data_IF_692582703581
#
_entry.id   IF_692582703581
#
_cell.length_a   1.000
_cell.length_b   1.000
_cell.length_c   1.000
_cell.angle_alpha   90.00
_cell.angle_beta   90.00
_cell.angle_gamma   90.00
#
_symmetry.space_group_name_H-M   'P 1'
#
loop_
_entity.id
_entity.type
_entity.pdbx_description
1 polymer ?
#
# COMPACT_ATOMS: atom_id res chain seq x y z
N UNK A 1 24.96 -19.31 25.49
CA UNK A 1 25.06 -20.75 25.31
C UNK A 1 23.82 -21.17 24.71
N UNK A 2 23.04 -21.94 23.70
CA UNK A 2 22.06 -22.27 23.40
C UNK A 2 21.05 -21.26 22.85
N UNK A 3 20.83 -20.90 21.79
CA UNK A 3 21.34 -21.85 20.09
C UNK A 3 19.67 -21.45 19.35
N UNK A 4 20.27 -20.63 17.82
CA UNK A 4 19.62 -19.87 17.40
C UNK A 4 18.59 -21.19 16.26
N UNK A 5 17.09 -20.98 16.22
CA UNK A 5 16.25 -21.54 15.49
C UNK A 5 16.07 -21.30 14.14
N UNK A 6 16.83 -21.82 13.51
CA UNK A 6 16.31 -22.01 12.05
C UNK A 6 15.43 -23.21 11.95
N UNK A 7 14.51 -22.44 10.83
CA UNK A 7 13.66 -23.45 10.51
C UNK A 7 12.51 -22.51 9.64
N UNK A 8 12.10 -22.23 8.38
CA UNK A 8 12.12 -23.23 6.82
C UNK A 8 12.59 -22.36 6.13
N UNK A 9 13.76 -22.83 5.92
CA UNK A 9 14.33 -22.72 3.96
C UNK A 9 13.33 -24.35 3.04
N UNK A 10 12.43 -23.36 2.46
CA UNK A 10 12.09 -24.21 1.52
C UNK A 10 12.53 -24.39 0.72
N UNK A 11 13.80 -25.07 0.23
CA UNK A 11 14.62 -25.15 -0.86
C UNK A 11 13.89 -25.88 -2.35
N UNK A 12 12.67 -25.33 -2.64
CA UNK A 12 12.22 -26.05 -4.42
C UNK A 12 12.95 -25.59 -4.76
N UNK A 13 13.42 -26.89 -6.01
CA UNK A 13 14.58 -26.60 -6.80
C UNK A 13 13.58 -26.86 -7.87
N UNK A 14 13.54 -25.53 -9.07
CA UNK A 14 13.09 -25.75 -10.45
C UNK A 14 14.15 -24.97 -11.54
N UNK A 15 14.67 -25.43 -12.45
CA UNK A 15 15.52 -25.52 -13.35
C UNK A 15 15.03 -23.89 -14.11
N UNK A 16 15.81 -22.72 -13.74
CA UNK A 16 16.43 -21.87 -14.39
C UNK A 16 15.40 -20.45 -15.36
N UNK A 17 15.22 -19.24 -14.88
CA UNK A 17 16.25 -18.37 -15.14
C UNK A 17 16.07 -17.49 -14.24
N UNK A 18 16.66 -16.63 -13.17
CA UNK A 18 16.86 -15.65 -12.25
C UNK A 18 17.60 -15.40 -11.56
N UNK A 19 18.60 -14.91 -11.22
CA UNK A 19 19.30 -14.49 -9.72
C UNK A 19 18.55 -13.93 -9.28
N UNK A 20 18.11 -14.41 -7.91
CA UNK A 20 17.21 -13.36 -6.66
C UNK A 20 17.98 -12.05 -6.36
N UNK A 21 17.11 -11.11 -6.09
CA UNK A 21 17.84 -10.04 -5.97
C UNK A 21 18.55 -9.86 -4.83
N UNK A 22 19.92 -9.57 -4.37
CA UNK A 22 20.50 -9.47 -2.94
C UNK A 22 19.59 -8.92 -1.64
N UNK A 23 19.70 -9.85 -0.64
CA UNK A 23 18.71 -9.47 0.57
C UNK A 23 19.09 -8.14 0.75
N UNK A 24 19.63 -7.42 0.68
CA UNK A 24 20.48 -6.39 1.05
C UNK A 24 19.00 -5.36 0.23
N UNK A 25 19.31 -5.66 -1.45
CA UNK A 25 18.24 -4.87 -1.78
C UNK A 25 16.59 -4.84 -1.47
N UNK A 26 15.95 -5.84 -1.63
CA UNK A 26 14.93 -6.41 -1.10
C UNK A 26 14.64 -5.72 0.27
N UNK A 27 15.67 -5.83 1.43
CA UNK A 27 15.39 -5.06 2.39
C UNK A 27 15.41 -3.34 2.66
N UNK A 28 16.40 -3.08 1.88
CA UNK A 28 15.70 -1.00 1.42
C UNK A 28 14.43 -1.32 0.87
N UNK A 29 14.38 -1.72 -0.22
CA UNK A 29 12.74 -2.01 -1.06
C UNK A 29 11.72 -2.08 0.49
N UNK A 30 12.13 -2.88 0.98
CA UNK A 30 10.90 -2.98 2.14
C UNK A 30 10.83 -1.90 3.18
N UNK A 31 11.77 -1.62 3.27
CA UNK A 31 11.93 -0.02 4.43
C UNK A 31 11.14 0.72 3.87
N UNK A 32 11.45 1.18 2.53
CA UNK A 32 10.80 1.98 1.94
C UNK A 32 9.32 2.05 1.12
N UNK A 33 8.87 0.77 0.77
CA UNK A 33 7.27 0.28 0.90
C UNK A 33 6.85 0.86 2.58
N UNK A 34 7.38 0.15 3.73
CA UNK A 34 6.78 0.36 5.11
C UNK A 34 6.82 1.93 5.37
N UNK A 35 7.68 2.74 4.76
CA UNK A 35 7.88 4.07 4.91
C UNK A 35 6.58 4.96 4.11
N UNK A 36 6.37 4.76 2.57
CA UNK A 36 5.26 4.79 2.23
C UNK A 36 4.13 4.41 2.72
N UNK A 37 4.17 3.18 2.97
CA UNK A 37 2.39 2.58 4.14
C UNK A 37 2.53 3.65 5.07
N UNK A 38 3.29 4.03 6.09
CA UNK A 38 3.40 4.74 7.07
C UNK A 38 2.72 6.01 6.96
N UNK A 39 3.42 6.56 5.70
CA UNK A 39 3.01 7.69 4.89
C UNK A 39 1.21 8.07 4.72
N UNK A 40 0.81 6.88 3.54
CA UNK A 40 -0.36 6.98 3.33
C UNK A 40 -1.12 6.85 4.88
N UNK A 41 -0.83 6.02 5.68
CA UNK A 41 -1.81 5.87 7.17
C UNK A 41 -2.00 6.87 7.72
N UNK A 42 -0.94 7.89 8.16
CA UNK A 42 -0.50 9.04 8.76
C UNK A 42 -1.51 10.08 7.53
N UNK A 43 -1.73 9.99 6.01
CA UNK A 43 -2.53 11.18 5.56
C UNK A 43 -4.10 10.40 5.36
N UNK A 44 -4.01 9.55 5.61
CA UNK A 44 -5.46 8.56 5.89
C UNK A 44 -6.21 9.43 7.35
N UNK A 45 -5.66 9.24 8.60
CA UNK A 45 -5.85 9.48 9.77
C UNK A 45 -6.32 10.88 9.67
N UNK A 46 -4.92 11.57 9.65
CA UNK A 46 -4.57 13.28 9.59
C UNK A 46 -5.53 14.05 8.63
N UNK A 47 -5.54 13.46 7.70
CA UNK A 47 -6.54 13.94 6.74
C UNK A 47 -8.23 14.02 6.75
N UNK A 48 -8.86 13.14 8.02
CA UNK A 48 -9.98 12.88 7.95
C UNK A 48 -10.55 13.19 9.51
N UNK A 49 -9.13 14.15 10.05
CA UNK A 49 -9.78 14.96 11.14
C UNK A 49 -10.56 16.02 10.51
N UNK A 50 -11.41 16.39 11.92
CA UNK A 50 -12.42 17.25 11.43
C UNK A 50 -12.00 18.56 12.07
N UNK A 51 -11.21 18.46 13.36
CA UNK A 51 -10.69 19.47 14.25
C UNK A 51 -9.25 19.57 13.72
N UNK A 52 -8.16 20.64 14.42
CA UNK A 52 -6.85 20.88 14.68
C UNK A 52 -6.52 20.19 16.00
N UNK A 53 -7.01 19.59 16.89
CA UNK A 53 -6.65 19.12 18.36
C UNK A 53 -6.06 17.62 18.06
N UNK A 54 -7.09 16.86 17.54
CA UNK A 54 -6.27 15.66 17.11
C UNK A 54 -4.95 15.77 16.17
N UNK A 55 -5.03 16.34 15.66
CA UNK A 55 -3.98 16.54 14.59
C UNK A 55 -2.36 17.24 15.80
N UNK A 56 -3.11 18.29 16.78
CA UNK A 56 -1.29 18.35 17.55
C UNK A 56 -1.14 17.64 18.70
N UNK A 57 -2.33 17.10 19.12
CA UNK A 57 -2.05 15.74 19.99
C UNK A 57 -0.84 14.65 19.27
N UNK A 58 -1.52 14.20 17.73
CA UNK A 58 -0.80 13.09 16.88
C UNK A 58 0.69 13.80 16.63
N UNK A 59 1.03 14.91 16.55
CA UNK A 59 2.20 16.01 16.06
C UNK A 59 3.07 15.60 17.33
N UNK A 60 2.47 15.51 18.67
CA UNK A 60 2.94 15.70 19.63
C UNK A 60 3.83 14.30 20.11
N UNK A 61 2.76 13.47 19.69
CA UNK A 61 2.76 12.25 20.42
C UNK A 61 2.02 11.25 19.80
N UNK A 62 2.67 10.66 19.02
CA UNK A 62 1.79 9.47 17.92
C UNK A 62 1.71 8.74 18.67
N UNK A 63 2.60 7.68 19.60
CA UNK A 63 2.55 6.68 20.46
C UNK A 63 1.51 7.21 20.96
N UNK A 64 0.80 7.71 21.30
CA UNK A 64 -0.82 8.04 22.24
C UNK A 64 -1.68 7.94 21.00
N UNK A 65 -1.83 7.91 19.98
CA UNK A 65 -2.54 7.74 19.17
C UNK A 65 -2.55 6.74 18.18
N UNK A 66 -3.13 5.33 18.79
CA UNK A 66 -2.54 4.40 18.00
C UNK A 66 -1.62 3.21 19.15
N UNK A 67 -0.86 3.40 19.86
CA UNK A 67 -0.27 3.40 21.22
C UNK A 67 1.02 2.29 21.17
N UNK A 68 1.54 2.82 19.93
CA UNK A 68 2.88 2.46 19.06
C UNK A 68 2.33 0.97 18.77
N UNK A 69 1.18 0.32 18.45
CA UNK A 69 0.85 -0.58 17.80
C UNK A 69 1.64 -0.70 16.04
N UNK A 70 1.48 0.17 15.66
CA UNK A 70 1.86 0.03 13.94
C UNK A 70 3.23 -0.37 13.81
N UNK A 71 4.19 -0.38 15.00
CA UNK A 71 5.76 -0.27 15.06
C UNK A 71 5.62 -1.73 15.10
N UNK A 72 5.04 -2.26 16.02
CA UNK A 72 4.96 -3.93 15.64
C UNK A 72 4.52 -4.55 14.53
N UNK A 73 4.25 -4.23 13.98
CA UNK A 73 3.77 -4.64 11.69
C UNK A 73 4.55 -4.11 11.43
N UNK A 74 5.68 -2.95 11.43
CA UNK A 74 7.36 -2.92 10.55
C UNK A 74 6.63 -1.44 9.93
N UNK A 75 5.71 -0.81 10.38
CA UNK A 75 5.34 0.75 9.95
C UNK A 75 5.90 1.53 10.98
N UNK A 76 6.52 3.04 10.30
CA UNK A 76 7.65 4.04 10.71
C UNK A 76 6.53 5.00 11.90
N UNK A 77 6.40 4.98 12.89
CA UNK A 77 5.53 6.27 13.86
C UNK A 77 6.00 7.11 13.59
N UNK A 78 7.65 7.57 13.34
CA UNK A 78 8.30 8.69 12.87
C UNK A 78 7.26 9.54 11.51
N UNK A 79 7.49 8.75 10.55
CA UNK A 79 6.92 9.00 9.41
C UNK A 79 5.06 9.31 9.89
N UNK A 80 4.29 8.63 10.15
CA UNK A 80 3.21 9.16 10.70
C UNK A 80 2.81 10.56 11.50
N UNK A 81 4.14 10.42 12.51
CA UNK A 81 3.90 11.79 13.36
C UNK A 81 4.53 12.96 12.35
N UNK A 82 4.91 13.00 11.83
CA UNK A 82 5.89 13.89 10.83
C UNK A 82 4.51 14.51 9.82
N UNK A 83 3.49 13.23 9.10
CA UNK A 83 2.17 13.88 8.37
C UNK A 83 0.89 14.39 9.42
N UNK A 84 1.01 13.89 10.70
CA UNK A 84 0.19 14.64 11.84
C UNK A 84 1.25 16.11 11.86
N UNK A 85 2.03 16.21 12.16
CA UNK A 85 2.74 17.72 12.30
C UNK A 85 2.80 18.45 10.84
N UNK A 86 2.64 17.81 9.83
CA UNK A 86 2.67 18.67 8.56
C UNK A 86 1.11 19.35 8.64
N UNK A 87 0.57 18.16 8.30
CA UNK A 87 -1.47 18.18 8.61
C UNK A 87 -2.05 19.66 9.88
N UNK A 88 -1.44 19.59 10.36
CA UNK A 88 -1.25 20.41 11.91
C UNK A 88 -0.75 21.95 11.33
N UNK A 89 0.24 22.04 10.77
CA UNK A 89 0.71 23.01 10.63
C UNK A 89 -0.19 24.37 9.28
N UNK A 90 -1.08 23.27 8.34
CA UNK A 90 -2.09 23.93 7.56
C UNK A 90 -3.11 23.13 7.59
N UNK A 91 -3.97 23.34 8.51
CA UNK A 91 -5.56 22.31 8.62
C UNK A 91 -6.53 23.04 7.95
N UNK A 92 -6.52 23.99 6.95
CA UNK A 92 -7.34 24.19 6.12
C UNK A 92 -7.60 23.49 4.47
N UNK A 93 -6.01 22.94 4.44
CA UNK A 93 -6.00 22.42 3.54
C UNK A 93 -5.83 20.99 3.67
N UNK A 94 -5.59 20.64 4.64
CA UNK A 94 -5.23 18.88 5.18
C UNK A 94 -5.92 17.83 4.56
N UNK A 95 -7.26 18.21 3.90
CA UNK A 95 -7.56 16.56 2.90
C UNK A 95 -7.29 16.82 1.75
N UNK A 96 -6.78 17.96 0.93
CA UNK A 96 -6.79 18.13 -0.50
C UNK A 96 -5.45 17.47 -0.28
N UNK A 97 -4.57 17.80 0.35
CA UNK A 97 -2.71 17.71 0.79
C UNK A 97 -3.05 16.34 1.09
N UNK A 98 -3.65 15.79 1.36
CA UNK A 98 -3.84 14.05 2.02
C UNK A 98 -3.90 13.47 1.01
N UNK A 99 -4.94 13.71 0.37
CA UNK A 99 -5.08 12.96 -1.46
C UNK A 99 -4.31 13.34 -2.34
N UNK A 100 -3.23 13.93 -1.99
CA UNK A 100 -2.04 14.24 -2.79
C UNK A 100 -1.07 13.42 -2.11
N UNK A 101 -0.48 13.71 -1.39
CA UNK A 101 0.25 12.61 -0.93
C UNK A 101 -0.09 11.34 -0.76
N UNK A 102 -1.19 10.67 -0.46
CA UNK A 102 -1.69 9.74 -0.56
C UNK A 102 -1.61 8.79 -2.21
N UNK A 103 -1.45 9.53 -3.00
CA UNK A 103 -1.56 9.35 -4.31
C UNK A 103 -0.40 8.94 -5.03
N UNK A 104 0.77 9.69 -3.95
CA UNK A 104 2.47 9.95 -4.28
C UNK A 104 2.56 8.86 -3.40
N UNK A 105 2.55 8.69 -2.44
CA UNK A 105 2.71 7.51 -1.97
C UNK A 105 2.61 6.05 -2.03
N UNK A 106 1.38 5.99 -2.65
CA UNK A 106 0.89 4.79 -3.13
C UNK A 106 1.56 4.53 -4.63
N UNK A 107 1.84 5.83 -4.85
CA UNK A 107 2.65 5.41 -7.06
C UNK A 107 3.64 4.36 -6.23
N UNK A 108 4.37 5.51 -5.23
CA UNK A 108 5.94 4.97 -5.04
C UNK A 108 6.17 3.56 -4.57
N UNK A 109 5.21 3.20 -3.79
CA UNK A 109 5.15 1.68 -3.15
C UNK A 109 4.61 0.86 -4.68
N UNK A 110 3.87 1.27 -5.84
CA UNK A 110 4.11 0.54 -6.80
C UNK A 110 5.19 0.13 -7.73
N UNK A 111 5.90 1.44 -7.43
CA UNK A 111 7.25 1.03 -8.06
C UNK A 111 7.57 0.79 -7.71
N UNK A 112 8.17 1.18 -6.18
CA UNK A 112 9.25 0.07 -5.94
C UNK A 112 8.69 -1.82 -5.76
N UNK A 113 7.27 -2.14 -5.85
CA UNK A 113 7.42 -3.36 -5.80
C UNK A 113 7.73 -3.82 -7.17
N UNK A 114 7.51 -2.70 -7.98
CA UNK A 114 7.09 -3.24 -9.68
C UNK A 114 9.33 -3.05 -10.09
N UNK A 115 9.80 -2.62 -9.34
CA UNK A 115 11.24 -2.20 -10.03
C UNK A 115 11.52 -3.83 -9.13
N UNK A 116 11.61 -4.34 -7.80
CA UNK A 116 11.97 -5.48 -7.41
C UNK A 116 10.99 -6.99 -7.63
N UNK A 117 9.69 -6.87 -8.62
CA UNK A 117 9.20 -8.04 -8.98
C UNK A 117 9.87 -8.95 -9.98
N UNK A 118 10.48 -8.48 -10.78
CA UNK A 118 11.46 -9.02 -11.76
C UNK A 118 12.14 -9.90 -11.72
N UNK A 119 13.16 -9.88 -10.28
CA UNK A 119 15.11 -10.09 -10.00
C UNK A 119 15.76 -9.71 -11.10
N UNK A 120 17.12 -9.81 -11.59
CA UNK A 120 17.66 -9.32 -11.96
C UNK A 120 17.81 -8.69 -13.23
N UNK A 121 16.41 -9.42 -14.20
CA UNK A 121 16.20 -9.17 -15.59
C UNK A 121 15.26 -7.86 -15.57
N UNK A 122 16.06 -6.97 -14.88
CA UNK A 122 15.12 -6.00 -15.15
C UNK A 122 15.34 -5.29 -16.72
N UNK A 123 16.36 -5.18 -17.37
CA UNK A 123 15.85 -4.18 -18.61
C UNK A 123 14.76 -4.97 -19.62
N UNK A 124 14.89 -6.44 -19.34
CA UNK A 124 13.95 -7.41 -20.51
C UNK A 124 12.47 -6.66 -19.78
N UNK A 125 12.16 -7.32 -18.64
CA UNK A 125 11.22 -6.73 -18.36
C UNK A 125 10.65 -5.17 -18.13
N UNK A 126 11.21 -4.23 -17.90
CA UNK A 126 11.00 -2.90 -17.95
C UNK A 126 10.98 -2.72 -19.62
N UNK A 127 11.75 -2.77 -20.25
CA UNK A 127 11.01 -3.02 -22.17
C UNK A 127 9.68 -3.06 -21.68
N UNK A 128 9.32 -4.40 -21.56
CA UNK A 128 7.91 -4.91 -22.14
C UNK A 128 7.11 -4.43 -21.05
N UNK A 129 7.15 -3.88 -19.66
CA UNK A 129 6.37 -3.02 -19.10
C UNK A 129 5.90 -1.95 -19.56
N UNK A 130 6.68 -0.84 -20.46
CA UNK A 130 7.21 0.29 -21.06
C UNK A 130 6.43 0.21 -22.65
N UNK A 131 6.24 -1.13 -22.61
CA UNK A 131 5.22 -1.36 -23.86
C UNK A 131 4.07 -1.83 -24.11
N UNK A 132 3.70 -2.25 -22.62
CA UNK A 132 2.30 -2.69 -22.12
C UNK A 132 1.45 -1.90 -21.34
N UNK A 133 2.26 -0.75 -20.89
CA UNK A 133 1.90 0.17 -20.07
C UNK A 133 0.80 1.08 -20.67
N UNK A 134 -0.92 1.03 -20.12
CA UNK A 134 -1.50 2.15 -20.13
C UNK A 134 -1.97 2.86 -19.14
N UNK A 135 -0.85 4.18 -19.57
CA UNK A 135 -0.57 5.39 -19.05
C UNK A 135 -2.02 5.99 -18.06
N UNK A 136 -3.35 6.08 -19.08
CA UNK A 136 -4.33 6.77 -19.50
C UNK A 136 -5.23 5.57 -17.90
N UNK A 137 -5.16 4.29 -18.20
CA UNK A 137 -5.49 3.48 -16.69
C UNK A 137 -4.89 3.44 -15.56
N UNK A 138 -3.44 3.73 -15.70
CA UNK A 138 -2.99 4.38 -14.05
C UNK A 138 -3.51 5.57 -13.75
N UNK A 139 -3.36 6.46 -14.62
CA UNK A 139 -4.09 7.78 -14.14
C UNK A 139 -5.47 7.91 -13.88
N UNK A 140 -6.67 7.22 -14.33
CA UNK A 140 -7.90 7.91 -14.77
C UNK A 140 -8.47 6.26 -13.44
N UNK A 141 -8.12 5.27 -13.32
CA UNK A 141 -8.38 4.11 -13.15
C UNK A 141 -7.74 3.43 -11.51
N UNK A 142 -6.44 3.87 -11.27
CA UNK A 142 -5.73 3.05 -10.26
C UNK A 142 -5.14 4.54 -9.69
N UNK A 143 -5.69 5.39 -9.90
CA UNK A 143 -5.19 7.11 -9.42
C UNK A 143 -3.75 7.02 -9.16
N UNK A 144 -3.22 6.75 -9.87
CA UNK A 144 -1.46 6.48 -9.89
C UNK A 144 -0.37 7.81 -10.39
N UNK A 145 0.13 8.15 -9.91
CA UNK A 145 0.80 9.17 -11.13
C UNK A 145 1.81 8.23 -12.58
N UNK A 146 0.98 8.06 -13.30
CA UNK A 146 1.62 8.00 -14.48
C UNK A 146 3.17 7.97 -15.39
N UNK A 147 3.07 9.42 -14.91
CA UNK A 147 4.39 10.33 -15.59
C UNK A 147 5.52 9.78 -14.35
N UNK A 148 5.66 9.59 -13.30
CA UNK A 148 6.47 8.89 -12.21
C UNK A 148 6.76 7.39 -12.44
N UNK A 149 5.87 6.65 -12.78
CA UNK A 149 5.80 5.10 -13.10
C UNK A 149 6.37 5.03 -14.32
N UNK A 150 6.13 5.87 -15.38
CA UNK A 150 6.71 6.12 -16.43
C UNK A 150 7.97 6.15 -16.53
N UNK A 151 8.39 7.51 -15.94
CA UNK A 151 10.15 7.99 -15.85
C UNK A 151 11.00 6.90 -14.72
N UNK A 152 10.20 5.67 -14.16
CA UNK A 152 10.88 5.11 -13.52
C UNK A 152 11.18 3.42 -14.36
N UNK A 153 10.73 3.81 -15.51
CA UNK A 153 10.93 2.18 -15.66
C UNK A 153 11.34 2.40 -17.89
N UNK A 154 10.84 3.93 -18.36
CA UNK A 154 10.74 4.07 -19.79
C UNK A 154 11.77 5.64 -19.88
N UNK A 155 13.11 5.07 -20.50
CA UNK A 155 13.99 6.33 -20.38
C UNK A 155 13.74 6.84 -21.78
N UNK A 156 13.11 6.36 -22.97
CA UNK A 156 13.05 7.17 -24.18
C UNK A 156 11.50 7.73 -24.58
N UNK A 157 10.92 8.27 -23.66
CA UNK A 157 9.81 9.09 -23.82
C UNK A 157 10.09 10.33 -23.72
N UNK A 158 9.21 11.28 -24.81
CA UNK A 158 9.54 12.79 -24.33
C UNK A 158 8.82 13.15 -23.64
N UNK A 159 9.46 12.96 -22.07
CA UNK A 159 8.19 13.47 -21.07
C UNK A 159 7.56 15.26 -21.20
N UNK A 160 7.14 15.48 -21.92
CA UNK A 160 6.41 16.82 -22.16
C UNK A 160 5.09 16.17 -21.80
N UNK A 161 5.41 16.73 -20.16
CA UNK A 161 3.64 17.24 -19.53
C UNK A 161 4.84 17.04 -17.84
N UNK A 162 5.06 18.24 -17.62
CA UNK A 162 4.58 18.32 -15.70
C UNK A 162 3.03 18.16 -15.37
N UNK A 163 2.85 17.20 -14.55
CA UNK A 163 1.78 16.44 -13.97
C UNK A 163 0.61 18.03 -14.08
N UNK A 164 0.34 17.51 -15.46
CA UNK A 164 -1.41 18.14 -15.63
C UNK A 164 -2.35 17.76 -14.74
N UNK A 165 -2.37 18.37 -13.67
CA UNK A 165 -4.13 17.76 -12.95
C UNK A 165 -5.04 16.78 -14.04
N UNK A 166 -5.33 15.98 -14.07
CA UNK A 166 -6.40 15.57 -14.71
C UNK A 166 -7.95 16.92 -14.65
N UNK A 167 -7.55 17.23 -16.14
CA UNK A 167 -8.90 18.07 -16.66
C UNK A 167 -10.31 17.93 -16.20
N UNK A 168 -10.60 16.92 -15.45
CA UNK A 168 -11.64 16.69 -14.85
C UNK A 168 -11.19 16.27 -13.49
N UNK A 169 -12.40 16.36 -12.40
CA UNK A 169 -12.32 15.29 -11.04
C UNK A 169 -11.85 14.22 -11.38
N UNK A 170 -11.00 13.29 -11.49
CA UNK A 170 -10.72 11.93 -11.46
C UNK A 170 -10.75 11.40 -9.66
N UNK A 171 -12.12 10.52 -9.68
CA UNK A 171 -12.28 10.09 -9.08
C UNK A 171 -11.71 8.88 -8.24
N UNK A 172 -11.59 9.26 -7.20
CA UNK A 172 -10.11 8.90 -6.33
C UNK A 172 -9.71 7.14 -6.47
N UNK A 173 -10.68 6.26 -6.37
CA UNK A 173 -10.63 4.81 -7.51
C UNK A 173 -11.42 4.77 -8.52
N UNK A 174 -11.32 4.63 -9.44
CA UNK A 174 -12.24 3.79 -10.70
C UNK A 174 -12.38 2.00 -10.84
N UNK A 175 -11.01 2.11 -10.10
CA UNK A 175 -11.41 0.05 -9.80
C UNK A 175 -11.88 -0.05 -8.26
N UNK A 176 -12.93 -0.59 -8.30
CA UNK A 176 -13.69 -1.21 -6.93
C UNK A 176 -12.70 -1.73 -6.01
N UNK A 177 -12.16 -2.93 -6.72
CA UNK A 177 -11.65 -3.88 -6.35
C UNK A 177 -10.40 -3.23 -5.19
N UNK A 178 -9.60 -2.31 -6.17
CA UNK A 178 -8.17 -1.89 -5.52
C UNK A 178 -9.31 -0.74 -4.38
N UNK A 179 -9.92 -0.36 -4.55
CA UNK A 179 -10.98 0.57 -3.72
C UNK A 179 -11.38 0.10 -2.37
N UNK A 180 -11.84 -1.20 -2.36
CA UNK A 180 -12.34 -2.08 -1.61
C UNK A 180 -11.02 -2.89 -0.46
N UNK A 181 -10.16 -3.10 -1.30
CA UNK A 181 -8.54 -3.76 -0.71
C UNK A 181 -7.89 -2.28 0.08
N UNK A 182 -7.70 -1.59 -0.61
CA UNK A 182 -6.89 -0.59 0.23
C UNK A 182 -8.10 0.10 1.61
N UNK A 183 -9.33 0.11 1.58
CA UNK A 183 -10.08 0.09 2.59
C UNK A 183 -10.35 -1.02 3.51
N UNK A 184 -10.09 -1.96 3.36
CA UNK A 184 -10.02 -3.25 4.15
C UNK A 184 -8.73 -3.27 4.89
N UNK A 185 -7.49 -2.78 3.79
CA UNK A 185 -6.04 -2.59 4.63
C UNK A 185 -5.97 -1.20 5.66
N UNK A 186 -6.79 -0.16 5.29
CA UNK A 186 -6.42 0.81 6.30
C UNK A 186 -7.77 0.40 7.50
N UNK A 187 -8.68 -0.20 7.55
CA UNK A 187 -9.88 -1.10 8.34
C UNK A 187 -9.03 -1.51 9.68
N UNK A 188 -7.87 -2.85 9.08
CA UNK A 188 -7.09 -3.42 9.79
C UNK A 188 -5.86 -2.73 10.42
N UNK A 189 -5.45 -1.81 10.13
CA UNK A 189 -4.91 -0.77 10.61
C UNK A 189 -4.67 0.12 11.61
N UNK A 190 -6.18 0.74 11.37
CA UNK A 190 -6.60 1.31 12.02
C UNK A 190 -7.55 1.04 13.44
N UNK A 191 -8.15 -0.52 13.07
CA UNK A 191 -8.54 -1.44 14.54
C UNK A 191 -7.74 -2.05 15.10
N UNK A 192 -6.27 -1.87 14.84
CA UNK A 192 -5.03 -2.79 15.71
C UNK A 192 -4.38 -1.24 16.14
N UNK A 193 -5.07 -0.35 15.68
CA UNK A 193 -4.31 0.74 16.63
C UNK A 193 -5.37 1.04 18.42
N UNK A 194 -6.03 -0.27 18.14
CA UNK A 194 -6.67 0.09 19.76
C UNK A 194 -5.78 -0.74 21.07
N UNK A 195 -5.65 -0.55 21.86
CA UNK A 195 -4.97 -1.12 22.97
C UNK A 195 -6.29 -2.17 23.88
N UNK A 196 -7.18 -1.82 23.83
CA UNK A 196 -8.29 -3.07 24.45
C UNK A 196 -9.27 -2.75 23.52
N UNK A 197 -9.97 -4.33 23.67
CA UNK A 197 -11.41 -4.65 22.86
C UNK A 197 -12.37 -3.46 23.15
N UNK A 198 -12.19 -2.57 24.10
CA UNK A 198 -13.34 -1.74 25.25
C UNK A 198 -12.72 -0.33 24.21
N UNK A 199 -11.82 -0.12 23.73
CA UNK A 199 -10.94 0.84 23.01
C UNK A 199 -11.47 1.12 21.99
N UNK A 200 -11.83 0.04 20.97
CA UNK A 200 -11.86 -0.03 19.63
C UNK A 200 -13.37 -0.09 19.38
N UNK A 201 -14.08 -0.43 20.81
CA UNK A 201 -15.48 0.03 20.52
C UNK A 201 -15.62 1.58 20.61
N UNK A 202 -15.00 2.21 21.73
CA UNK A 202 -14.99 4.06 21.79
C UNK A 202 -14.53 4.31 20.26
N UNK A 203 -13.97 3.51 19.43
CA UNK A 203 -13.40 4.44 18.14
C UNK A 203 -14.41 3.77 17.13
N UNK A 204 -15.00 3.26 16.84
CA UNK A 204 -16.21 2.61 16.84
C UNK A 204 -17.63 3.81 16.51
N UNK A 205 -17.58 4.01 17.85
CA UNK A 205 -18.56 5.10 17.99
C UNK A 205 -18.02 6.15 17.60
N UNK A 206 -16.67 6.51 17.61
CA UNK A 206 -16.43 8.09 17.04
C UNK A 206 -15.87 7.97 15.68
N UNK A 207 -15.90 7.07 15.20
CA UNK A 207 -16.01 6.58 13.47
C UNK A 207 -16.64 7.15 12.70
N UNK A 208 -17.70 7.64 12.92
CA UNK A 208 -18.74 8.72 12.08
C UNK A 208 -18.53 9.84 11.98
N UNK A 209 -17.58 10.18 12.98
CA UNK A 209 -17.13 11.82 12.50
C UNK A 209 -15.60 11.92 11.47
N UNK A 210 -15.18 10.87 11.03
CA UNK A 210 -14.13 10.60 10.31
C UNK A 210 -14.69 10.01 8.29
N UNK A 211 -15.77 8.73 8.91
CA UNK A 211 -16.54 8.34 7.76
C UNK A 211 -16.39 9.54 6.73
N UNK A 212 -17.03 10.72 6.76
CA UNK A 212 -17.26 11.24 5.55
C UNK A 212 -15.99 12.20 5.13
N UNK A 213 -15.05 12.07 5.49
CA UNK A 213 -13.74 13.17 4.98
C UNK A 213 -13.02 11.62 4.39
N UNK A 214 -13.06 10.61 5.14
CA UNK A 214 -11.90 9.72 4.75
C UNK A 214 -13.11 8.86 3.19
N UNK A 215 -14.08 8.90 2.95
CA UNK A 215 -14.66 8.69 1.61
C UNK A 215 -14.30 9.51 0.77
N UNK A 216 -13.67 11.49 1.23
CA UNK A 216 -13.34 11.90 0.17
C UNK A 216 -11.39 11.57 -0.25
N UNK A 217 -11.19 10.67 0.91
CA UNK A 217 -9.96 10.10 0.52
C UNK A 217 -9.64 8.99 -0.43
N UNK A 218 -10.79 8.51 -0.66
CA UNK A 218 -10.66 7.09 -1.30
C UNK A 218 -10.58 5.72 -0.39
N UNK A 219 -11.69 6.15 1.19
CA UNK A 219 -11.12 5.02 2.19
C UNK A 219 -12.99 4.44 2.09
N UNK A 220 -14.03 3.30 1.51
CA UNK A 220 -14.69 3.06 1.70
C UNK A 220 -15.26 2.86 3.60
N UNK A 221 -16.19 3.95 4.15
CA UNK A 221 -16.03 3.92 5.25
C UNK A 221 -17.11 2.70 5.94
N UNK A 222 -17.42 1.98 4.77
CA UNK A 222 -18.72 1.02 5.42
C UNK A 222 -18.10 -0.29 5.77
N UNK A 223 -16.47 -0.33 4.76
CA UNK A 223 -15.22 -1.87 5.17
C UNK A 223 -14.71 -1.77 6.17
N UNK A 224 -14.29 -0.04 6.79
CA UNK A 224 -13.75 0.10 7.83
C UNK A 224 -14.87 0.00 8.77
N UNK A 225 -16.16 0.27 9.33
CA UNK A 225 -16.66 0.10 9.63
C UNK A 225 -16.92 -1.40 10.45
N UNK A 226 -17.23 -2.57 9.28
CA UNK A 226 -17.47 -3.58 9.52
C UNK A 226 -16.32 -4.37 10.07
N UNK A 227 -14.99 -4.00 9.88
CA UNK A 227 -13.60 -4.48 10.67
C UNK A 227 -13.73 -3.98 12.36
N UNK A 228 -13.74 -2.47 12.49
CA UNK A 228 -13.65 -1.67 13.11
C UNK A 228 -15.08 -1.86 14.48
N UNK A 229 -16.37 -2.29 14.29
CA UNK A 229 -17.59 -2.01 14.60
C UNK A 229 -18.20 -3.82 14.74
N UNK A 230 -17.59 -4.71 15.64
CA UNK A 230 -17.30 -5.63 15.76
C UNK A 230 -17.60 -6.25 17.55
N UNK A 231 -18.47 -7.02 17.51
CA UNK A 231 -18.34 -7.74 18.78
C UNK A 231 -17.58 -7.62 20.13
N UNK A 232 -17.90 -7.02 21.62
CA UNK A 232 -17.12 -6.51 22.47
C UNK A 232 -16.85 -7.66 22.69
N UNK A 233 -16.83 -8.58 22.83
CA UNK A 233 -15.96 -9.86 23.50
C UNK A 233 -14.80 -10.59 22.07
N UNK A 234 -15.09 -10.04 20.96
CA UNK A 234 -13.90 -10.54 19.94
C UNK A 234 -12.67 -9.65 19.74
N UNK A 235 -11.68 -10.96 20.52
CA UNK A 235 -10.05 -10.45 20.46
C UNK A 235 -9.27 -9.34 19.72
N UNK A 236 -8.95 -8.75 20.36
CA UNK A 236 -7.84 -7.43 19.42
C UNK A 236 -6.97 -8.43 18.58
N UNK A 237 -6.97 -8.25 17.45
CA UNK A 237 -5.94 -8.94 16.26
C UNK A 237 -4.58 -8.70 17.18
N UNK A 238 -3.78 -9.99 16.96
CA UNK A 238 -2.37 -9.94 16.48
C UNK A 238 -1.52 -9.22 15.54
N UNK A 239 -0.22 -8.68 16.45
CA UNK A 239 0.85 -8.22 15.00
C UNK A 239 0.71 -9.30 14.17
N UNK A 240 1.01 -11.19 14.47
CA UNK A 240 1.27 -11.86 13.82
C UNK A 240 0.42 -11.68 12.03
N UNK A 241 -0.91 -11.61 12.92
CA UNK A 241 -2.21 -11.81 11.96
C UNK A 241 -2.21 -10.66 11.21
N UNK A 242 -2.39 -9.45 11.98
CA UNK A 242 -1.96 -8.31 11.25
C UNK A 242 -0.94 -7.77 9.74
N UNK A 243 0.15 -8.59 10.18
CA UNK A 243 1.15 -8.39 9.34
C UNK A 243 0.89 -9.43 8.04
N UNK A 244 0.08 -10.53 8.31
CA UNK A 244 -0.40 -11.90 7.10
C UNK A 244 -1.30 -10.87 6.64
N UNK A 245 -2.42 -10.08 7.24
CA UNK A 245 -3.05 -9.52 6.69
C UNK A 245 -2.97 -8.25 5.55
N UNK A 246 -1.91 -7.78 5.87
CA UNK A 246 -1.17 -6.72 5.57
C UNK A 246 -0.29 -7.21 4.35
N UNK A 247 0.20 -8.62 4.05
CA UNK A 247 0.88 -9.27 3.48
C UNK A 247 -0.01 -9.73 2.44
N UNK A 248 -0.86 -9.92 2.19
CA UNK A 248 -2.04 -10.45 1.41
C UNK A 248 -2.77 -9.45 0.79
N UNK A 249 -3.14 -8.14 1.84
CA UNK A 249 -3.50 -7.14 1.36
C UNK A 249 -2.55 -6.70 -0.09
N UNK A 250 -1.55 -6.80 0.51
CA UNK A 250 -0.40 -5.24 -0.28
C UNK A 250 -0.22 -7.05 -2.15
N UNK A 251 -0.62 -7.74 -1.85
CA UNK A 251 -0.23 -8.95 -2.76
C UNK A 251 -1.43 -8.62 -4.04
N UNK A 252 -2.78 -8.56 -3.03
CA UNK A 252 -3.76 -8.45 -4.45
C UNK A 252 -4.17 -7.17 -4.96
N UNK A 253 -3.47 -5.81 -4.15
CA UNK A 253 -3.62 -4.55 -4.51
C UNK A 253 -2.15 -4.65 -5.60
N UNK A 254 -1.35 -4.99 -5.59
CA UNK A 254 -0.06 -5.17 -6.44
C UNK A 254 -0.46 -5.64 -7.88
N UNK A 255 -1.25 -6.73 -7.44
CA UNK A 255 -1.39 -7.73 -8.55
C UNK A 255 -3.08 -7.02 -9.79
N UNK A 256 -3.69 -6.49 -8.90
CA UNK A 256 -4.96 -5.52 -9.56
C UNK A 256 -4.16 -4.37 -10.08
N UNK A 257 -3.36 -3.77 -9.58
CA UNK A 257 -2.80 -2.18 -10.03
C UNK A 257 -2.19 -3.20 -11.36
N UNK A 258 -1.10 -3.75 -11.24
CA UNK A 258 -0.08 -4.33 -12.41
C UNK A 258 -1.44 -5.05 -13.73
N UNK A 259 -2.84 -5.60 -13.19
CA UNK A 259 -3.57 -6.07 -14.17
C UNK A 259 -3.86 -4.78 -15.16
N UNK A 260 -4.28 -3.75 -14.65
CA UNK A 260 -4.80 -2.87 -15.05
C UNK A 260 -3.73 -2.13 -15.81
N UNK A 261 -2.97 -1.80 -15.15
CA UNK A 261 -1.62 -0.97 -15.61
C UNK A 261 -0.78 -1.29 -16.87
N UNK A 262 -0.97 -2.96 -17.36
CA UNK A 262 -0.72 -3.11 -18.39
C UNK A 262 -1.69 -4.06 -19.71
N UNK A 263 -3.11 -3.42 -18.79
CA UNK A 263 -4.33 -4.14 -19.62
C UNK A 263 -4.09 -5.63 -19.83
N UNK A 264 -3.76 -6.09 -18.66
CA UNK A 264 -3.85 -7.88 -19.07
C UNK A 264 -4.74 -8.36 -18.87
N UNK A 265 -6.05 -7.67 -18.39
CA UNK A 265 -7.35 -8.76 -18.19
C UNK A 265 -7.65 -9.13 -19.26
N UNK A 266 -7.90 -10.29 -19.52
CA UNK A 266 -8.18 -11.46 -20.42
C UNK A 266 -7.03 -11.16 -21.58
N UNK A 267 -5.79 -11.62 -21.36
CA UNK A 267 -4.88 -11.48 -22.61
C UNK A 267 -4.45 -12.45 -21.95
N UNK A 268 -4.12 -13.49 -22.25
CA UNK A 268 -3.46 -14.64 -21.91
C UNK A 268 -2.26 -14.37 -21.80
N UNK A 269 -1.35 -13.70 -22.66
CA UNK A 269 -0.07 -13.85 -23.45
C UNK A 269 0.04 -12.86 -21.90
N UNK A 270 -0.29 -11.66 -21.83
CA UNK A 270 -0.15 -10.81 -21.29
C UNK A 270 0.27 -11.29 -19.46
N UNK A 271 -0.88 -12.24 -19.98
CA UNK A 271 -0.83 -12.81 -18.02
C UNK A 271 0.05 -14.22 -17.47
N UNK A 272 0.21 -14.80 -19.07
CA UNK A 272 1.38 -15.84 -18.72
C UNK A 272 2.84 -14.96 -18.78
N UNK A 273 3.22 -13.57 -19.64
CA UNK A 273 4.48 -13.41 -19.38
C UNK A 273 5.07 -12.54 -18.31
N UNK A 274 3.73 -12.04 -17.56
CA UNK A 274 3.65 -12.03 -15.73
C UNK A 274 3.80 -13.07 -15.19
N UNK A 275 3.45 -14.05 -15.12
CA UNK A 275 3.56 -14.91 -14.03
C UNK A 275 4.52 -15.63 -14.99
N UNK A 276 5.66 -15.68 -15.60
CA UNK A 276 6.88 -16.20 -16.26
C UNK A 276 7.67 -15.66 -15.51
N UNK A 277 7.20 -14.35 -15.64
CA UNK A 277 8.79 -13.46 -15.38
C UNK A 277 8.93 -12.59 -13.92
N UNK A 278 7.66 -12.74 -12.89
CA UNK A 278 7.86 -12.23 -11.27
C UNK A 278 8.38 -13.35 -10.54
N UNK A 279 9.52 -12.81 -9.84
CA UNK A 279 10.37 -13.57 -9.01
C UNK A 279 9.40 -14.07 -7.31
N UNK A 280 8.34 -14.64 -7.63
CA UNK A 280 7.62 -15.10 -6.60
C UNK A 280 8.02 -15.25 -5.05
N UNK A 281 9.65 -15.21 -5.12
CA UNK A 281 10.10 -15.51 -3.66
C UNK A 281 10.29 -14.64 -3.45
N UNK A 282 11.34 -13.54 -3.77
CA UNK A 282 11.85 -12.51 -3.45
C UNK A 282 10.02 -11.21 -3.01
N UNK A 283 9.01 -11.58 -3.48
CA UNK A 283 8.45 -10.73 -3.30
C UNK A 283 7.46 -10.62 -1.20
N UNK A 284 8.09 -12.11 -0.69
CA UNK A 284 8.02 -11.82 0.56
C UNK A 284 8.80 -10.90 1.47
N UNK A 285 10.24 -10.60 0.83
CA UNK A 285 10.66 -9.49 1.13
C UNK A 285 10.26 -8.18 0.89
N UNK A 286 9.38 -8.18 -0.01
CA UNK A 286 8.68 -6.99 -0.45
C UNK A 286 7.25 -6.58 0.34
N UNK A 287 7.00 -7.16 1.40
CA UNK A 287 6.01 -7.00 2.21
C UNK A 287 4.66 -7.43 1.37
N UNK A 288 4.71 -8.49 0.71
CA UNK A 288 3.86 -9.49 -0.28
C UNK A 288 3.63 -11.01 0.31
N UNK A 289 2.66 -11.96 -0.17
CA UNK A 289 3.15 -13.17 -0.04
C UNK A 289 3.69 -13.89 -1.13
N UNK A 290 4.64 -14.65 -0.56
CA UNK A 290 5.24 -15.39 -1.87
C UNK A 290 4.41 -16.67 -1.96
N UNK A 291 3.87 -16.02 -3.34
CA UNK A 291 2.64 -17.68 -3.84
C UNK A 291 2.75 -17.12 -4.75
N UNK A 292 3.17 -18.09 -6.01
CA UNK A 292 3.12 -18.47 -7.45
C UNK A 292 1.94 -18.16 -8.00
N UNK A 293 0.80 -17.84 -7.36
CA UNK A 293 -0.72 -18.00 -7.42
C UNK A 293 -1.28 -16.45 -7.93
N UNK A 294 0.11 -15.15 -8.00
CA UNK A 294 -0.77 -14.34 -8.47
C UNK A 294 -1.16 -13.89 -9.71
N UNK A 295 -0.49 -14.48 -10.50
CA UNK A 295 -0.58 -13.98 -12.16
C UNK A 295 -0.92 -15.53 -12.74
N UNK A 296 -0.48 -17.10 -12.19
CA UNK A 296 -0.40 -18.30 -12.29
C UNK A 296 -1.44 -18.81 -12.10
N UNK A 297 -2.30 -18.62 -12.94
CA UNK A 297 -3.85 -19.49 -12.52
C UNK A 297 -3.88 -20.93 -13.66
N UNK A 298 -4.11 -21.99 -12.88
CA UNK A 298 -3.80 -23.41 -13.74
C UNK A 298 -4.10 -23.70 -15.06
#
# INVERSE_FOLDING_TARGET
MKLPSLASVYLVFGLAHGAALSEKVLVEAHSQIMGNASAVLGWQLAGSQQSIAPLQMGCKDITSLGHGNWISVGLDSDVIEDVFCTAASAPSNASATALAEIKLSVTDIFITQLLNAFGDNTEVSAQWLCKNFNYTAMNDELALDSGRVGRAFCLDRPYGTDWVNPTHEVDIVADPRIYDLASYLAAILYTFSASSPTERWVMCEQYHYMAQAQLKLGINSNIVREELCVDHDIPLMTAHLVQTKMAGSSTNIFEQQLIVATDAAGDEKKMTWLCENIEHRDLGLLGMTPSNSLFCLV
#
